data_IF_742735339170
#
_entry.id   IF_742735339170
#
_cell.length_a   1.000
_cell.length_b   1.000
_cell.length_c   1.000
_cell.angle_alpha   90.00
_cell.angle_beta   90.00
_cell.angle_gamma   90.00
#
_symmetry.space_group_name_H-M   'P 1'
#
loop_
_entity.id
_entity.type
_entity.pdbx_description
1 polymer ?
#
# COMPACT_ATOMS: atom_id res chain seq x y z
N UNK A 1 -11.45 2.96 -18.24
CA UNK A 1 -11.45 2.24 -17.17
C UNK A 1 -9.95 3.10 -16.32
N UNK A 2 -9.85 2.61 -15.18
CA UNK A 2 -8.59 3.20 -14.47
C UNK A 2 -7.39 2.84 -15.15
N UNK A 3 -7.21 1.70 -15.82
CA UNK A 3 -6.01 1.27 -16.12
C UNK A 3 -5.84 2.34 -17.53
N UNK A 4 -7.02 2.93 -18.46
CA UNK A 4 -6.65 3.61 -19.34
C UNK A 4 -6.21 4.89 -18.97
N UNK A 5 -6.76 5.29 -17.72
CA UNK A 5 -6.53 6.50 -17.29
C UNK A 5 -4.36 6.59 -16.77
N UNK A 6 -4.27 5.60 -16.39
CA UNK A 6 -2.48 5.10 -15.87
C UNK A 6 -1.59 5.33 -17.50
N UNK A 7 -2.28 4.62 -18.46
CA UNK A 7 -1.97 4.58 -19.82
C UNK A 7 -2.11 5.67 -20.17
N UNK A 8 -2.58 6.53 -20.78
CA UNK A 8 -2.93 8.46 -20.66
C UNK A 8 -1.53 8.86 -20.21
N UNK A 9 -1.71 9.03 -18.79
CA UNK A 9 -0.82 9.75 -17.35
C UNK A 9 0.53 9.36 -17.91
N UNK A 10 1.09 7.96 -18.20
CA UNK A 10 2.29 7.86 -18.59
C UNK A 10 2.58 8.12 -20.05
N UNK A 11 2.00 8.21 -20.62
CA UNK A 11 1.85 8.40 -22.17
C UNK A 11 2.67 9.98 -22.02
N UNK A 12 1.40 10.65 -21.64
CA UNK A 12 1.70 12.31 -20.95
C UNK A 12 3.12 12.92 -20.79
N UNK A 13 3.18 11.83 -19.45
CA UNK A 13 4.61 12.33 -18.43
C UNK A 13 5.75 11.65 -19.26
N UNK A 14 5.48 11.05 -20.10
CA UNK A 14 7.06 10.33 -21.31
C UNK A 14 6.56 11.83 -22.37
N UNK A 15 5.95 11.85 -22.87
CA UNK A 15 5.95 13.25 -23.76
C UNK A 15 6.61 14.21 -23.27
N UNK A 16 6.27 14.98 -21.73
CA UNK A 16 6.59 16.20 -21.27
C UNK A 16 8.12 15.63 -21.22
N UNK A 17 8.60 14.93 -20.48
CA UNK A 17 9.76 14.63 -20.07
C UNK A 17 10.52 14.56 -21.39
N UNK A 18 10.40 13.72 -22.94
CA UNK A 18 10.99 14.28 -24.26
C UNK A 18 11.13 15.58 -24.50
N UNK A 19 9.86 16.33 -24.10
CA UNK A 19 9.68 18.01 -25.01
C UNK A 19 11.02 18.48 -23.72
N UNK A 20 10.80 18.34 -22.60
CA UNK A 20 12.01 19.27 -21.75
C UNK A 20 13.37 18.91 -21.80
N UNK A 21 13.77 17.62 -22.18
CA UNK A 21 15.43 17.38 -22.70
C UNK A 21 15.44 18.09 -23.84
N UNK A 22 14.34 17.58 -24.63
CA UNK A 22 14.62 18.69 -26.36
C UNK A 22 15.06 20.20 -25.87
N UNK A 23 14.52 20.64 -24.82
CA UNK A 23 14.50 22.02 -25.15
C UNK A 23 16.08 22.59 -23.89
N UNK A 24 16.46 21.81 -23.31
CA UNK A 24 17.86 21.74 -22.76
C UNK A 24 18.98 21.46 -23.64
N UNK A 25 18.31 19.88 -24.98
CA UNK A 25 19.31 20.27 -26.15
C UNK A 25 19.44 21.07 -26.94
N UNK A 26 18.14 21.89 -27.05
CA UNK A 26 18.30 23.10 -27.95
C UNK A 26 18.99 24.72 -27.32
N UNK A 27 18.71 24.75 -25.76
CA UNK A 27 19.38 25.63 -25.82
C UNK A 27 20.96 25.39 -25.42
N UNK A 28 21.44 24.58 -25.09
CA UNK A 28 22.85 23.74 -24.98
C UNK A 28 23.58 24.12 -26.14
N UNK A 29 22.82 23.91 -27.49
CA UNK A 29 23.29 24.03 -28.91
C UNK A 29 23.60 25.50 -29.26
N UNK A 30 22.77 26.11 -29.15
CA UNK A 30 22.56 27.51 -29.17
C UNK A 30 23.48 27.93 -28.58
N UNK A 31 24.00 28.15 -27.14
CA UNK A 31 24.71 28.41 -26.48
C UNK A 31 26.54 27.73 -27.16
N UNK A 32 26.39 27.27 -27.46
CA UNK A 32 27.47 26.01 -28.25
C UNK A 32 27.71 27.20 -29.40
N UNK A 33 26.71 27.33 -30.55
CA UNK A 33 27.44 27.99 -31.53
C UNK A 33 27.53 29.53 -31.08
N UNK A 34 26.02 30.14 -30.53
CA UNK A 34 26.94 31.79 -30.04
C UNK A 34 28.52 32.24 -29.21
N UNK A 35 28.70 30.97 -28.64
CA UNK A 35 30.15 30.80 -28.12
C UNK A 35 31.22 31.10 -28.69
N UNK A 36 30.90 30.16 -30.33
CA UNK A 36 31.96 30.22 -31.21
C UNK A 36 31.50 30.93 -32.20
N UNK A 37 30.76 31.68 -32.40
CA UNK A 37 30.73 32.99 -33.56
C UNK A 37 31.43 34.34 -32.41
N UNK A 38 31.22 34.43 -30.95
CA UNK A 38 31.59 35.61 -30.05
C UNK A 38 33.14 35.20 -29.56
N UNK A 39 33.68 34.06 -29.54
CA UNK A 39 35.05 33.19 -28.76
C UNK A 39 35.32 34.06 -27.57
N UNK A 40 36.44 35.01 -27.28
CA UNK A 40 36.42 34.69 -25.86
C UNK A 40 35.88 36.46 -25.18
N UNK A 41 35.21 36.87 -25.84
CA UNK A 41 34.20 38.18 -25.42
C UNK A 41 32.80 37.75 -25.04
N UNK A 42 32.56 36.09 -25.07
CA UNK A 42 31.43 35.66 -24.40
C UNK A 42 31.77 34.88 -23.21
N UNK A 43 32.26 35.69 -21.91
CA UNK A 43 32.21 34.93 -20.74
C UNK A 43 31.66 34.50 -19.60
N UNK A 44 30.46 34.23 -20.63
CA UNK A 44 29.11 33.68 -19.96
C UNK A 44 28.99 32.07 -19.21
N UNK A 45 28.81 31.57 -17.89
CA UNK A 45 29.22 30.66 -17.74
C UNK A 45 28.19 29.56 -18.45
N UNK A 46 28.73 28.17 -19.00
CA UNK A 46 28.42 27.72 -19.96
C UNK A 46 26.92 26.34 -19.37
N UNK A 47 26.17 26.77 -20.80
CA UNK A 47 24.61 26.07 -20.48
C UNK A 47 24.71 24.67 -19.58
N UNK A 48 26.00 23.80 -19.92
CA UNK A 48 26.22 22.38 -18.77
C UNK A 48 26.18 22.42 -17.68
N UNK A 49 26.97 23.98 -17.19
CA UNK A 49 26.77 23.98 -15.58
C UNK A 49 25.79 24.27 -15.23
N UNK A 50 25.19 25.52 -15.45
CA UNK A 50 23.52 25.91 -15.32
C UNK A 50 22.48 24.93 -15.55
N UNK A 51 22.45 23.65 -16.20
CA UNK A 51 21.38 23.20 -16.91
C UNK A 51 21.74 21.48 -15.54
N UNK A 52 22.86 21.26 -15.26
CA UNK A 52 22.96 20.32 -14.28
C UNK A 52 21.68 19.69 -13.57
N UNK A 53 21.47 20.47 -12.51
CA UNK A 53 20.14 20.21 -11.82
C UNK A 53 19.20 19.39 -12.57
N UNK A 54 18.95 20.46 -13.63
CA UNK A 54 17.78 19.80 -14.81
C UNK A 54 18.21 18.36 -15.28
N UNK A 55 18.86 18.44 -15.50
CA UNK A 55 19.46 16.90 -16.39
C UNK A 55 19.31 16.10 -15.65
N UNK A 56 20.11 16.19 -13.82
CA UNK A 56 19.87 15.23 -12.78
C UNK A 56 18.43 14.89 -12.65
N UNK A 57 17.37 15.94 -12.48
CA UNK A 57 16.13 15.48 -12.22
C UNK A 57 15.67 14.71 -13.47
N UNK A 58 15.64 15.33 -14.78
CA UNK A 58 15.27 14.76 -15.62
C UNK A 58 15.26 13.08 -16.13
N UNK A 59 17.07 12.93 -15.70
CA UNK A 59 17.51 11.55 -15.45
C UNK A 59 16.40 10.63 -14.25
N UNK A 60 16.40 11.03 -13.28
CA UNK A 60 15.42 10.51 -11.98
C UNK A 60 14.26 10.41 -12.53
N UNK A 61 13.63 11.26 -13.23
CA UNK A 61 12.31 11.03 -13.83
C UNK A 61 12.36 9.87 -14.80
N UNK A 62 13.40 9.96 -15.79
CA UNK A 62 13.19 9.00 -16.24
C UNK A 62 13.72 7.47 -16.15
N UNK A 63 13.84 7.38 -14.94
CA UNK A 63 14.64 6.39 -14.12
C UNK A 63 12.95 6.12 -13.73
N UNK A 64 12.05 6.83 -12.82
CA UNK A 64 10.78 6.49 -12.08
C UNK A 64 9.60 5.90 -13.88
N UNK A 65 9.97 6.73 -14.57
CA UNK A 65 9.09 6.08 -15.55
C UNK A 65 9.53 4.77 -16.23
N UNK A 66 10.52 4.47 -16.62
CA UNK A 66 10.79 3.11 -16.90
C UNK A 66 10.49 2.07 -15.73
N UNK A 67 10.34 1.97 -14.39
CA UNK A 67 10.13 1.34 -13.64
C UNK A 67 8.48 1.17 -13.39
N UNK A 68 7.93 2.45 -13.83
CA UNK A 68 6.11 2.59 -13.95
C UNK A 68 6.18 1.69 -14.87
N UNK A 69 6.73 1.41 -16.38
CA UNK A 69 6.42 0.96 -17.26
C UNK A 69 6.58 -0.65 -17.14
N UNK A 70 7.43 -0.97 -16.13
CA UNK A 70 7.59 -2.77 -15.94
C UNK A 70 6.55 -3.04 -14.71
N UNK A 71 6.68 -1.92 -14.00
CA UNK A 71 4.94 -2.25 -12.98
C UNK A 71 4.00 -2.31 -13.82
N UNK A 72 3.55 -1.65 -14.84
CA UNK A 72 2.32 -1.51 -15.42
C UNK A 72 2.18 -2.65 -16.58
N UNK A 73 3.24 -2.97 -17.25
CA UNK A 73 3.07 -4.61 -18.00
C UNK A 73 3.04 -5.62 -17.25
N UNK A 74 3.33 -5.71 -15.94
CA UNK A 74 2.99 -6.46 -14.96
C UNK A 74 1.10 -6.81 -14.37
N UNK A 75 1.59 -5.29 -14.56
CA UNK A 75 -0.48 -5.60 -14.25
C UNK A 75 -1.21 -5.63 -15.31
N UNK A 76 -1.08 -5.16 -16.42
CA UNK A 76 -1.74 -5.76 -17.45
C UNK A 76 -1.35 -7.19 -17.53
N UNK A 77 -0.88 -8.45 -17.59
CA UNK A 77 -0.49 -9.34 -17.54
C UNK A 77 -1.02 -10.00 -16.27
N UNK A 78 -1.16 -9.62 -15.12
CA UNK A 78 -2.21 -9.70 -14.07
C UNK A 78 -3.48 -9.46 -13.79
N UNK A 79 -4.36 -8.45 -15.17
CA UNK A 79 -5.42 -8.13 -14.99
C UNK A 79 -5.81 -8.91 -16.30
N UNK A 80 -5.14 -9.58 -17.52
CA UNK A 80 -5.96 -10.32 -18.24
C UNK A 80 -5.73 -11.81 -18.29
N UNK A 81 -4.79 -12.39 -17.18
CA UNK A 81 -4.61 -14.09 -16.38
C UNK A 81 -5.61 -13.60 -15.77
N UNK A 82 -5.87 -12.62 -15.07
CA UNK A 82 -7.16 -13.25 -13.98
C UNK A 82 -8.90 -12.37 -14.93
N UNK A 83 -8.93 -12.38 -16.13
CA UNK A 83 -10.08 -11.53 -16.59
C UNK A 83 -11.08 -12.63 -16.48
N UNK A 84 -11.20 -13.75 -16.74
CA UNK A 84 -12.25 -14.75 -16.26
C UNK A 84 -12.60 -15.18 -14.97
N UNK A 85 -12.05 -14.61 -14.22
CA UNK A 85 -12.02 -14.80 -12.82
C UNK A 85 -12.58 -13.60 -12.22
N UNK A 86 -12.55 -12.01 -12.70
CA UNK A 86 -13.65 -11.29 -12.44
C UNK A 86 -14.36 -10.92 -13.06
N UNK A 87 -14.98 -11.85 -14.54
CA UNK A 87 -16.23 -12.11 -15.37
C UNK A 87 -17.34 -12.92 -13.86
N UNK A 88 -16.78 -13.80 -13.52
CA UNK A 88 -17.47 -13.49 -12.21
C UNK A 88 -18.26 -13.06 -11.50
N UNK A 89 -17.40 -11.98 -11.20
CA UNK A 89 -17.53 -11.40 -10.07
C UNK A 89 -18.91 -9.89 -10.51
N UNK A 90 -19.17 -10.24 -11.73
CA UNK A 90 -20.07 -8.99 -13.01
C UNK A 90 -21.26 -9.88 -12.97
N UNK A 91 -21.37 -11.31 -12.66
CA UNK A 91 -22.75 -12.11 -12.62
C UNK A 91 -23.57 -11.78 -11.36
N UNK A 92 -24.69 -11.55 -11.75
CA UNK A 92 -25.72 -11.21 -10.17
C UNK A 92 -25.61 -11.93 -9.57
N UNK A 93 -26.93 -11.59 -8.34
CA UNK A 93 -26.48 -12.99 -7.40
C UNK A 93 -27.80 -14.03 -7.94
N UNK A 94 -28.66 -13.88 -8.78
CA UNK A 94 -29.73 -14.75 -9.67
C UNK A 94 -28.69 -15.93 -10.59
N UNK A 95 -27.82 -15.45 -11.43
CA UNK A 95 -26.63 -16.37 -12.08
C UNK A 95 -25.83 -16.78 -11.04
N UNK A 96 -25.54 -16.50 -10.39
CA UNK A 96 -24.88 -16.72 -9.41
C UNK A 96 -25.31 -17.42 -8.50
N UNK A 97 -26.18 -18.05 -7.88
CA UNK A 97 -27.27 -19.10 -7.11
C UNK A 97 -27.57 -20.18 -8.33
N UNK A 98 -28.16 -19.78 -9.15
CA UNK A 98 -27.90 -21.22 -10.40
C UNK A 98 -26.95 -21.66 -10.27
N UNK A 99 -25.63 -21.39 -10.57
CA UNK A 99 -24.32 -22.05 -11.11
C UNK A 99 -23.65 -22.42 -9.89
N UNK A 100 -24.54 -22.21 -8.96
CA UNK A 100 -24.38 -23.09 -7.27
C UNK A 100 -24.45 -24.74 -7.54
N UNK A 101 -23.65 -25.13 -7.43
CA UNK A 101 -23.85 -27.00 -7.40
C UNK A 101 -24.86 -26.74 -5.83
N UNK A 102 -26.20 -27.62 -6.02
CA UNK A 102 -26.95 -27.70 -5.55
C UNK A 102 -26.86 -29.16 -4.44
N UNK A 103 -26.96 -29.29 -3.21
CA UNK A 103 -27.16 -30.54 -2.65
C UNK A 103 -28.70 -31.07 -3.22
N UNK A 104 -29.07 -32.51 -2.79
CA UNK A 104 -30.25 -32.92 -2.93
C UNK A 104 -30.54 -33.05 -1.60
N UNK A 105 -32.20 -32.91 -1.67
CA UNK A 105 -32.73 -32.54 -0.73
C UNK A 105 -32.88 -33.17 0.84
N UNK A 106 -31.85 -34.97 0.21
CA UNK A 106 -32.05 -35.38 1.57
C UNK A 106 -30.56 -35.07 2.22
N UNK A 107 -29.57 -34.26 2.22
CA UNK A 107 -28.48 -34.00 2.63
C UNK A 107 -28.48 -32.90 3.53
N UNK A 108 -29.62 -32.04 3.33
CA UNK A 108 -29.69 -30.62 3.83
C UNK A 108 -29.68 -30.67 5.12
N UNK A 109 -30.09 -31.96 5.58
CA UNK A 109 -31.39 -32.29 7.26
C UNK A 109 -29.91 -32.45 8.27
N UNK A 110 -28.68 -32.65 7.93
CA UNK A 110 -27.23 -32.71 8.53
C UNK A 110 -26.69 -31.06 8.86
N UNK A 111 -27.52 -30.63 10.02
CA UNK A 111 -26.79 -29.29 10.76
C UNK A 111 -25.79 -30.06 11.56
N UNK A 112 -24.69 -30.20 11.23
CA UNK A 112 -23.54 -31.12 12.61
C UNK A 112 -23.07 -29.58 13.12
N UNK A 113 -23.33 -30.34 14.73
CA UNK A 113 -22.65 -29.11 15.49
C UNK A 113 -21.14 -28.77 15.36
N UNK A 114 -20.74 -29.45 14.47
CA UNK A 114 -19.18 -29.34 14.00
C UNK A 114 -19.40 -27.91 13.39
N UNK A 115 -20.71 -27.69 12.26
CA UNK A 115 -20.72 -26.71 11.36
C UNK A 115 -20.83 -25.40 12.43
N UNK A 116 -21.83 -25.20 12.88
CA UNK A 116 -22.39 -24.55 14.07
C UNK A 116 -20.88 -23.94 15.39
N UNK A 117 -20.41 -24.72 15.10
CA UNK A 117 -19.14 -24.11 16.30
C UNK A 117 -17.69 -23.95 14.94
N UNK A 118 -17.88 -24.09 13.83
CA UNK A 118 -17.07 -23.52 12.74
C UNK A 118 -17.40 -22.21 12.56
N UNK A 119 -18.85 -22.00 12.63
CA UNK A 119 -19.12 -20.57 12.26
C UNK A 119 -19.11 -19.98 13.27
N UNK A 120 -19.41 -20.05 14.62
CA UNK A 120 -19.06 -19.51 16.11
C UNK A 120 -17.44 -18.84 15.97
N UNK A 121 -16.57 -19.74 15.82
CA UNK A 121 -15.00 -19.52 15.25
C UNK A 121 -14.80 -18.50 14.63
N UNK A 122 -15.69 -18.84 13.57
CA UNK A 122 -15.58 -17.44 12.12
C UNK A 122 -16.21 -16.06 12.31
N UNK A 123 -17.14 -16.25 13.57
CA UNK A 123 -17.34 -15.23 13.74
C UNK A 123 -16.77 -14.45 14.43
N UNK A 124 -16.07 -14.92 15.43
CA UNK A 124 -15.07 -14.71 16.89
C UNK A 124 -13.95 -14.30 16.01
N UNK A 125 -13.34 -14.75 14.90
CA UNK A 125 -12.16 -14.25 14.18
C UNK A 125 -12.61 -12.88 13.19
N UNK A 126 -13.61 -12.67 13.04
CA UNK A 126 -14.04 -11.59 12.46
C UNK A 126 -13.82 -10.38 13.34
N UNK A 127 -14.36 -10.91 14.73
CA UNK A 127 -14.58 -9.56 15.47
C UNK A 127 -13.28 -9.39 16.34
N UNK A 128 -12.35 -10.15 16.01
CA UNK A 128 -11.09 -10.01 16.24
C UNK A 128 -10.07 -9.34 15.47
N UNK A 129 -10.22 -9.47 13.86
CA UNK A 129 -9.48 -8.19 12.87
C UNK A 129 -10.53 -7.53 13.08
N UNK A 130 -11.67 -6.98 13.18
CA UNK A 130 -12.50 -5.87 13.31
C UNK A 130 -11.29 -4.63 14.59
N UNK A 131 -11.38 -5.45 15.83
CA UNK A 131 -10.57 -4.75 16.81
C UNK A 131 -9.06 -4.54 16.37
N UNK A 132 -8.78 -5.35 16.01
CA UNK A 132 -7.36 -5.04 15.39
C UNK A 132 -7.25 -3.68 14.20
N UNK A 133 -8.27 -4.26 13.33
CA UNK A 133 -8.06 -2.64 12.58
C UNK A 133 -8.61 -1.28 13.99
N UNK A 134 -9.57 -1.39 14.86
CA UNK A 134 -9.72 -0.30 15.73
C UNK A 134 -8.78 0.06 16.74
N UNK A 135 -7.88 -0.92 17.22
CA UNK A 135 -6.44 -0.63 18.07
C UNK A 135 -5.55 0.05 17.06
N UNK A 136 -5.47 -0.09 15.60
CA UNK A 136 -4.36 0.66 14.46
C UNK A 136 -5.16 1.50 14.85
N UNK A 137 -6.45 2.34 14.44
CA UNK A 137 -6.31 3.75 14.20
C UNK A 137 -6.50 4.26 15.90
N UNK A 138 -6.58 3.96 16.39
CA UNK A 138 -5.91 4.21 17.86
C UNK A 138 -4.84 4.72 18.47
N UNK A 139 -3.74 3.53 17.96
CA UNK A 139 -2.66 3.67 17.61
C UNK A 139 -1.97 4.99 16.62
N UNK A 140 -2.73 5.35 15.61
CA UNK A 140 -2.56 6.43 14.84
C UNK A 140 -2.26 7.62 15.01
N UNK A 141 -3.84 7.61 15.77
CA UNK A 141 -4.92 8.60 16.53
C UNK A 141 -3.91 9.43 17.32
N UNK A 142 -3.20 7.98 18.97
CA UNK A 142 -2.15 8.84 19.55
C UNK A 142 -1.09 9.10 19.24
N UNK A 143 -0.52 8.80 18.17
CA UNK A 143 1.01 9.59 17.46
C UNK A 143 0.44 10.63 16.88
N UNK A 144 -0.72 10.63 16.05
CA UNK A 144 -1.09 12.50 15.66
C UNK A 144 -1.39 13.20 16.42
N UNK A 145 -1.43 12.67 17.70
CA UNK A 145 -2.51 13.62 18.81
C UNK A 145 -1.24 13.77 19.80
N UNK A 146 -0.02 13.12 19.70
CA UNK A 146 1.20 13.30 20.50
C UNK A 146 2.01 14.65 20.45
N UNK A 147 1.88 15.45 21.22
CA UNK A 147 2.98 16.79 20.78
C UNK A 147 3.96 16.67 21.37
N UNK A 148 5.05 15.92 20.43
CA UNK A 148 6.55 15.76 20.79
C UNK A 148 7.25 16.69 20.75
N UNK A 149 7.07 17.51 20.18
CA UNK A 149 7.82 19.15 20.53
C UNK A 149 7.28 19.33 21.79
N UNK A 150 6.38 19.84 22.29
CA UNK A 150 6.09 20.21 23.66
C UNK A 150 6.57 19.57 25.00
N UNK A 151 6.71 17.79 24.43
CA UNK A 151 7.19 17.28 25.50
C UNK A 151 8.67 17.30 25.67
N UNK A 152 9.53 17.48 24.39
CA UNK A 152 11.24 18.02 24.11
C UNK A 152 11.38 18.95 24.74
N UNK A 153 10.15 20.44 24.61
CA UNK A 153 10.17 22.20 25.06
C UNK A 153 10.57 21.82 27.01
N UNK A 154 9.65 20.89 27.44
CA UNK A 154 9.30 20.74 28.57
C UNK A 154 10.30 19.83 29.60
N UNK A 155 11.46 19.55 28.86
CA UNK A 155 12.72 18.81 29.27
C UNK A 155 13.80 19.62 29.30
N UNK A 156 13.73 20.35 27.96
CA UNK A 156 14.65 21.73 28.03
C UNK A 156 14.73 22.77 28.94
N UNK A 157 12.86 23.06 29.57
CA UNK A 157 12.73 24.17 30.44
C UNK A 157 13.45 23.87 31.47
N UNK A 158 13.67 22.76 32.11
CA UNK A 158 13.43 21.92 33.54
C UNK A 158 15.21 22.07 34.03
N UNK A 159 15.48 21.60 32.77
CA UNK A 159 17.12 21.34 32.62
C UNK A 159 17.61 22.96 32.80
N UNK A 160 17.24 24.63 32.23
CA UNK A 160 17.89 25.80 32.63
C UNK A 160 17.93 26.16 33.99
N UNK A 161 17.08 25.37 34.38
CA UNK A 161 16.89 25.91 35.54
C UNK A 161 17.95 25.56 37.17
N UNK A 162 18.80 24.19 37.00
CA UNK A 162 20.23 24.00 37.13
C UNK A 162 21.34 23.69 36.59
N UNK A 163 22.10 24.02 36.83
CA UNK A 163 23.97 24.49 36.96
C UNK A 163 23.80 23.39 35.86
N UNK A 164 25.04 23.97 34.90
CA UNK A 164 26.81 23.46 34.59
C UNK A 164 27.02 22.35 34.58
N UNK A 165 26.71 21.40 34.14
CA UNK A 165 26.92 19.73 33.36
C UNK A 165 26.71 19.09 32.20
N UNK A 166 27.37 20.17 30.51
CA UNK A 166 26.75 19.72 29.39
C UNK A 166 26.92 18.22 28.37
N UNK A 167 27.99 17.31 29.22
CA UNK A 167 27.80 15.86 28.64
C UNK A 167 26.69 14.55 29.32
N UNK A 168 26.01 14.71 30.79
CA UNK A 168 25.39 13.48 31.14
C UNK A 168 23.68 14.05 30.41
N UNK A 169 23.45 15.10 30.38
CA UNK A 169 22.16 15.21 30.55
C UNK A 169 21.46 15.06 29.46
N UNK A 170 22.23 15.68 28.49
CA UNK A 170 21.57 14.86 26.66
C UNK A 170 20.79 13.81 26.97
N UNK A 171 21.51 12.52 27.75
CA UNK A 171 21.21 11.08 27.63
C UNK A 171 20.51 10.68 28.79
N UNK A 172 20.28 11.59 29.35
CA UNK A 172 19.00 11.50 30.39
C UNK A 172 17.77 12.18 30.27
N UNK A 173 17.94 13.05 29.17
CA UNK A 173 16.74 13.84 28.99
C UNK A 173 16.27 12.65 27.38
N UNK A 174 16.93 12.43 26.62
CA UNK A 174 16.51 11.71 25.60
C UNK A 174 16.21 9.94 26.15
N UNK A 175 16.35 9.49 27.26
CA UNK A 175 15.91 8.06 28.04
C UNK A 175 14.71 9.17 28.52
N UNK A 176 14.68 9.85 29.48
CA UNK A 176 13.36 10.32 30.08
C UNK A 176 11.98 10.39 28.85
N UNK A 177 12.59 11.12 27.62
CA UNK A 177 11.29 11.21 26.89
C UNK A 177 10.85 9.82 26.13
N UNK A 178 12.26 8.90 25.97
CA UNK A 178 11.43 7.72 25.40
C UNK A 178 11.15 6.68 26.71
N UNK A 179 11.33 7.06 27.15
CA UNK A 179 10.12 5.95 28.55
C UNK A 179 8.70 6.79 28.76
N UNK A 180 8.48 8.36 28.19
CA UNK A 180 7.59 8.91 28.54
C UNK A 180 6.59 8.70 27.45
N UNK A 181 7.09 8.45 26.36
CA UNK A 181 6.44 8.42 24.82
C UNK A 181 6.78 6.76 24.68
N UNK A 182 7.46 5.76 25.03
CA UNK A 182 6.95 4.42 25.52
C UNK A 182 5.85 4.20 26.39
N UNK A 183 5.85 4.49 27.42
CA UNK A 183 4.81 4.33 28.38
C UNK A 183 3.35 4.68 27.67
N UNK A 184 3.36 5.71 27.27
CA UNK A 184 2.08 6.53 26.14
C UNK A 184 1.06 5.42 25.77
N UNK A 185 2.42 4.43 24.57
CA UNK A 185 1.50 3.48 23.86
C UNK A 185 1.73 1.68 24.71
N UNK A 186 2.61 1.43 25.79
CA UNK A 186 2.38 0.72 26.39
C UNK A 186 1.12 -0.36 26.49
N UNK A 187 0.19 0.70 26.44
CA UNK A 187 -1.76 -0.31 26.86
C UNK A 187 -2.00 -0.58 25.71
N UNK A 188 -1.50 0.46 24.72
CA UNK A 188 -2.31 -0.26 23.18
C UNK A 188 -1.08 -1.55 22.28
N UNK A 189 -0.03 -1.03 22.84
CA UNK A 189 1.32 -2.26 22.40
C UNK A 189 0.59 -3.29 22.88
N UNK A 190 0.28 -3.79 24.23
CA UNK A 190 -0.30 -4.98 25.10
C UNK A 190 -1.59 -5.39 24.31
N UNK A 191 -2.52 -5.08 24.20
CA UNK A 191 -3.88 -4.67 23.66
C UNK A 191 -3.56 -5.43 21.95
N UNK A 192 -2.70 -4.83 21.04
CA UNK A 192 -2.22 -5.54 20.04
C UNK A 192 -1.58 -6.85 20.37
N UNK A 193 -0.84 -6.66 20.97
CA UNK A 193 0.31 -8.26 21.32
C UNK A 193 -1.03 -9.28 21.80
N UNK A 194 -1.71 -8.74 22.60
CA UNK A 194 -3.02 -10.02 23.50
C UNK A 194 -4.05 -10.20 22.04
N UNK A 195 -4.21 -9.19 21.24
CA UNK A 195 -4.95 -9.48 20.41
C UNK A 195 -4.72 -10.81 19.41
N UNK A 196 -3.41 -10.23 18.73
CA UNK A 196 -2.47 -11.33 18.51
C UNK A 196 -2.13 -12.58 18.46
N UNK A 197 -2.00 -13.47 20.12
CA UNK A 197 -2.08 -14.31 20.64
C UNK A 197 -3.04 -14.71 20.36
N UNK A 198 -4.82 -14.08 20.75
CA UNK A 198 -5.74 -14.58 20.77
C UNK A 198 -6.47 -15.06 19.34
N UNK A 199 -6.20 -14.22 18.15
CA UNK A 199 -5.93 -14.62 16.52
C UNK A 199 -5.42 -16.13 16.71
N UNK A 200 -3.69 -16.14 17.22
CA UNK A 200 -2.96 -17.72 16.79
C UNK A 200 -4.32 -18.55 17.16
N UNK A 201 -4.80 -18.48 18.52
CA UNK A 201 -5.61 -19.62 19.19
C UNK A 201 -6.82 -19.56 18.43
N UNK A 202 -7.31 -18.82 17.80
CA UNK A 202 -8.50 -18.92 17.17
C UNK A 202 -8.54 -20.10 15.52
N UNK A 203 -7.34 -19.13 14.81
CA UNK A 203 -6.74 -19.98 14.27
C UNK A 203 -6.22 -21.83 14.34
N UNK A 204 -5.69 -21.59 15.42
CA UNK A 204 -5.92 -23.17 15.37
C UNK A 204 -6.77 -24.03 15.88
N UNK A 205 -7.89 -23.01 16.84
CA UNK A 205 -9.19 -24.11 17.03
C UNK A 205 -10.09 -24.61 15.82
N UNK A 206 -9.80 -23.13 14.37
CA UNK A 206 -10.85 -22.98 13.15
C UNK A 206 -10.03 -24.44 12.49
N UNK A 207 -8.70 -24.57 12.56
CA UNK A 207 -7.84 -25.68 11.58
C UNK A 207 -8.68 -26.66 12.26
N UNK A 208 -8.40 -27.17 13.80
CA UNK A 208 -8.56 -28.53 14.20
C UNK A 208 -10.58 -28.57 13.72
N UNK A 209 -11.32 -27.53 14.41
CA UNK A 209 -12.50 -27.76 13.96
C UNK A 209 -12.99 -27.93 12.42
N UNK A 210 -12.12 -27.22 11.63
CA UNK A 210 -12.72 -27.45 10.06
C UNK A 210 -11.85 -29.16 9.24
N UNK A 211 -11.01 -29.63 10.11
CA UNK A 211 -10.49 -31.18 10.28
C UNK A 211 -11.50 -32.03 10.85
N UNK A 212 -12.47 -31.50 11.60
CA UNK A 212 -13.36 -32.31 11.70
C UNK A 212 -14.80 -32.35 10.95
N UNK A 213 -15.06 -30.90 10.85
CA UNK A 213 -15.63 -30.54 9.83
C UNK A 213 -15.83 -31.46 8.63
N UNK A 214 -13.97 -31.35 7.86
CA UNK A 214 -14.10 -32.39 6.54
C UNK A 214 -14.46 -33.38 6.34
N UNK A 215 -13.57 -34.14 7.54
CA UNK A 215 -13.66 -35.74 7.93
C UNK A 215 -15.21 -35.75 8.49
N UNK A 216 -15.98 -35.36 9.09
CA UNK A 216 -17.72 -35.91 9.16
C UNK A 216 -18.29 -35.21 8.00
N UNK A 217 -18.07 -34.57 7.23
CA UNK A 217 -18.59 -34.45 5.39
C UNK A 217 -18.71 -35.36 4.79
N UNK A 218 -17.58 -36.26 4.83
CA UNK A 218 -16.99 -37.16 3.66
C UNK A 218 -16.96 -36.81 2.26
N UNK A 219 -16.07 -37.08 1.20
CA UNK A 219 -15.74 -36.93 0.19
C UNK A 219 -17.24 -36.86 -0.60
N UNK A 220 -18.17 -36.07 -0.90
CA UNK A 220 -19.14 -36.25 -1.30
C UNK A 220 -19.45 -34.93 -2.64
N UNK A 221 -19.07 -35.76 -3.99
CA UNK A 221 -18.74 -34.90 -5.04
C UNK A 221 -19.43 -33.95 -5.05
N UNK A 222 -20.80 -32.79 -5.15
CA UNK A 222 -21.80 -31.72 -4.71
C UNK A 222 -20.55 -30.62 -3.90
N UNK A 223 -20.46 -31.12 -2.96
CA UNK A 223 -19.64 -30.51 -2.08
C UNK A 223 -18.47 -30.16 -1.98
N UNK A 224 -17.60 -30.86 -2.79
CA UNK A 224 -15.90 -30.29 -3.51
C UNK A 224 -16.59 -29.90 -4.21
N UNK A 225 -17.14 -29.77 -5.40
CA UNK A 225 -17.86 -28.95 -6.25
C UNK A 225 -18.22 -27.57 -5.59
N UNK A 226 -18.95 -27.15 -4.46
CA UNK A 226 -19.38 -25.97 -4.39
C UNK A 226 -18.26 -25.25 -3.66
N UNK A 227 -17.47 -26.53 -2.86
CA UNK A 227 -16.37 -25.31 -2.26
C UNK A 227 -15.18 -25.04 -3.15
N UNK A 228 -14.99 -25.66 -4.09
CA UNK A 228 -14.27 -25.60 -5.94
C UNK A 228 -14.96 -23.72 -6.12
N UNK A 229 -16.25 -23.79 -5.91
CA UNK A 229 -16.55 -23.04 -6.20
C UNK A 229 -17.00 -21.40 -5.67
N UNK A 230 -16.58 -21.61 -4.20
CA UNK A 230 -16.86 -20.87 -3.45
C UNK A 230 -15.44 -20.06 -3.33
N UNK A 231 -14.32 -20.80 -3.28
CA UNK A 231 -12.85 -21.08 -3.31
C UNK A 231 -12.66 -20.24 -4.44
N UNK A 232 -13.07 -20.66 -5.88
CA UNK A 232 -12.67 -19.51 -6.46
C UNK A 232 -13.41 -18.19 -6.88
N UNK A 233 -14.36 -17.71 -6.00
CA UNK A 233 -15.03 -16.28 -6.03
C UNK A 233 -14.05 -16.08 -5.19
N UNK A 234 -13.77 -16.24 -4.08
CA UNK A 234 -12.98 -15.57 -3.31
C UNK A 234 -11.82 -15.66 -3.27
N UNK A 235 -11.40 -16.06 -4.61
CA UNK A 235 -10.06 -15.93 -5.02
C UNK A 235 -9.97 -14.39 -6.05
N UNK A 236 -11.24 -14.50 -6.88
CA UNK A 236 -11.23 -13.83 -7.71
C UNK A 236 -11.86 -12.24 -6.95
N UNK A 237 -12.33 -12.35 -5.59
CA UNK A 237 -12.55 -10.93 -5.01
C UNK A 237 -11.08 -10.81 -4.24
N UNK A 238 -10.28 -11.52 -3.83
CA UNK A 238 -8.91 -11.17 -3.21
C UNK A 238 -7.76 -10.53 -4.51
N UNK A 239 -7.60 -11.22 -5.09
CA UNK A 239 -7.11 -10.55 -6.77
C UNK A 239 -7.53 -9.51 -6.97
N UNK A 240 -9.25 -9.21 -7.17
CA UNK A 240 -9.60 -7.84 -8.10
C UNK A 240 -9.30 -6.97 -7.05
N UNK A 241 -9.62 -6.69 -5.62
CA UNK A 241 -9.30 -6.11 -4.59
C UNK A 241 -7.92 -5.66 -4.51
N UNK A 242 -6.58 -6.54 -4.25
CA UNK A 242 -5.29 -6.42 -5.00
C UNK A 242 -5.46 -5.57 -6.14
N UNK A 243 -5.68 -5.88 -7.57
CA UNK A 243 -5.16 -5.26 -8.69
C UNK A 243 -6.08 -3.60 -8.64
N UNK A 244 -7.41 -3.78 -7.89
CA UNK A 244 -7.33 -2.34 -7.53
C UNK A 244 -6.86 -1.38 -6.86
N UNK A 245 -6.14 -2.03 -5.77
CA UNK A 245 -5.21 -1.38 -4.62
C UNK A 245 -4.23 -0.99 -5.93
N UNK A 246 -3.45 -1.91 -6.21
CA UNK A 246 -2.46 -1.35 -7.20
C UNK A 246 -2.50 -0.19 -8.32
N UNK A 247 -3.59 -0.52 -9.03
CA UNK A 247 -4.32 0.70 -9.81
C UNK A 247 -4.03 2.14 -9.32
N UNK A 248 -4.87 2.05 -7.89
CA UNK A 248 -5.28 3.43 -7.04
C UNK A 248 -3.37 4.05 -6.76
N UNK A 249 -2.93 2.84 -6.54
CA UNK A 249 -1.07 3.35 -6.14
C UNK A 249 -0.94 3.76 -7.30
N UNK A 250 -1.03 3.46 -9.10
CA UNK A 250 -0.63 3.74 -10.04
C UNK A 250 -0.88 5.05 -10.47
N UNK A 251 -2.41 5.55 -10.35
CA UNK A 251 -2.95 6.75 -10.39
C UNK A 251 -2.37 7.71 -9.28
N UNK A 252 -2.16 7.90 -8.38
CA UNK A 252 -1.46 8.18 -7.05
C UNK A 252 -0.30 8.37 -7.40
N UNK A 253 0.79 7.36 -8.08
CA UNK A 253 2.01 7.77 -8.38
C UNK A 253 2.22 8.79 -9.96
N UNK A 254 1.59 8.93 -10.77
CA UNK A 254 1.44 9.48 -12.26
C UNK A 254 0.75 10.61 -11.71
N UNK A 255 0.11 11.15 -10.49
CA UNK A 255 -0.54 12.76 -10.15
C UNK A 255 0.46 13.19 -9.06
N UNK A 256 1.07 12.44 -8.27
CA UNK A 256 2.37 12.84 -7.51
C UNK A 256 3.82 13.51 -8.46
N UNK A 257 3.87 12.03 -9.12
CA UNK A 257 4.74 12.27 -9.74
C UNK A 257 4.47 14.05 -11.06
N UNK A 258 3.60 14.17 -11.71
CA UNK A 258 3.46 15.29 -12.42
C UNK A 258 3.41 16.86 -11.41
N UNK A 259 2.32 16.16 -10.51
CA UNK A 259 2.77 17.68 -9.46
C UNK A 259 3.74 17.89 -9.31
N UNK A 260 4.58 17.41 -8.23
CA UNK A 260 5.92 17.67 -7.79
C UNK A 260 7.38 17.26 -8.22
N UNK A 261 7.22 16.88 -9.65
CA UNK A 261 8.44 16.52 -10.62
C UNK A 261 8.52 17.61 -11.72
N UNK A 262 7.58 16.88 -12.60
CA UNK A 262 7.46 17.39 -13.72
C UNK A 262 6.98 19.06 -13.84
N UNK A 263 5.79 19.20 -13.28
CA UNK A 263 5.06 20.69 -13.21
C UNK A 263 6.39 21.82 -12.74
N UNK A 264 7.00 21.39 -11.37
CA UNK A 264 8.06 22.02 -11.32
C UNK A 264 9.79 22.46 -12.29
N UNK A 265 9.70 21.44 -13.37
CA UNK A 265 10.27 21.89 -14.06
C UNK A 265 10.32 22.10 -15.23
N UNK A 266 8.95 22.66 -15.79
CA UNK A 266 8.19 23.24 -16.54
C UNK A 266 7.99 24.76 -16.43
N UNK A 267 7.86 25.49 -14.84
CA UNK A 267 7.67 26.58 -14.76
C UNK A 267 9.38 27.58 -14.49
#
# INVERSE_FOLDING_TARGET
SIYARIESANTEAWKIHQDLNAKLDIEERVFKEIKDKLGPHWQVMPSAQLNGKYRSDLKMIGEFLNQAVASNTKLEKEIHENAELFRDLEKSREELSSNLPKPNEEDENSQSPIAEKLKGLLDELNACIALREELKQQYVSQIENMDIAGLLMATTTTTTTMTTTMTEEKSQDATNLTVATTDAFKDIARKIYDTGTTQVKLLDAITDTNDQFVNAKGSHPVQVSRQHFFHRLNQACEKFNKTKAILKDGLKFYSDLMTDYITILQS
#
